data_IF_553284555506
#
_entry.id   IF_553284555506
#
_cell.length_a   1.000
_cell.length_b   1.000
_cell.length_c   1.000
_cell.angle_alpha   90.00
_cell.angle_beta   90.00
_cell.angle_gamma   90.00
#
_symmetry.space_group_name_H-M   'P 1'
#
loop_
_entity.id
_entity.type
_entity.pdbx_description
1 polymer ?
#
# COMPACT_ATOMS: atom_id res chain seq x y z
N UNK A 1 -1.02 29.20 -13.89
CA UNK A 1 -1.40 28.26 -12.58
C UNK A 1 -0.67 27.34 -13.29
N UNK A 2 -0.02 26.19 -12.17
CA UNK A 2 0.86 25.45 -11.89
C UNK A 2 -0.02 24.29 -12.59
N UNK A 3 0.37 23.63 -13.63
CA UNK A 3 0.01 22.42 -14.58
C UNK A 3 0.97 21.09 -13.91
N UNK A 4 0.21 20.27 -12.90
CA UNK A 4 1.03 18.84 -11.87
C UNK A 4 -0.03 17.63 -12.52
N UNK A 5 1.31 17.06 -13.60
CA UNK A 5 0.79 15.56 -14.50
C UNK A 5 1.00 14.78 -13.23
N UNK A 6 0.08 13.82 -12.95
CA UNK A 6 -0.18 12.43 -11.65
C UNK A 6 -0.34 11.50 -12.81
N UNK A 7 0.80 10.77 -12.45
CA UNK A 7 0.57 9.43 -13.86
C UNK A 7 0.58 7.88 -12.74
N UNK A 8 0.36 6.76 -13.15
CA UNK A 8 -0.48 5.74 -12.33
C UNK A 8 -0.60 4.65 -13.10
N UNK A 9 -1.14 3.76 -12.61
CA UNK A 9 -1.13 2.13 -13.72
C UNK A 9 -2.17 1.55 -12.93
N UNK A 10 -1.55 1.23 -11.21
CA UNK A 10 -1.82 0.03 -10.46
C UNK A 10 -2.83 0.46 -9.84
N UNK A 11 -3.72 -0.42 -9.10
CA UNK A 11 -4.59 -0.33 -8.10
C UNK A 11 -3.63 0.41 -6.65
N UNK A 12 -2.56 -0.17 -6.35
CA UNK A 12 -1.89 0.34 -5.05
C UNK A 12 -1.43 2.06 -5.40
N UNK A 13 -1.02 2.30 -6.93
CA UNK A 13 -0.45 3.59 -6.96
C UNK A 13 -1.71 4.49 -6.96
N UNK A 14 -3.10 3.87 -7.04
CA UNK A 14 -4.00 4.50 -7.75
C UNK A 14 -4.70 5.07 -5.95
N UNK A 15 -4.64 4.33 -5.14
CA UNK A 15 -4.80 3.90 -3.39
C UNK A 15 -4.21 5.54 -2.97
N UNK A 16 -2.83 5.54 -3.37
CA UNK A 16 -1.69 6.23 -2.57
C UNK A 16 -1.92 8.01 -3.18
N UNK A 17 -1.82 7.59 -4.76
CA UNK A 17 -1.82 8.78 -5.97
C UNK A 17 -3.01 9.52 -5.15
N UNK A 18 -4.21 8.74 -5.49
CA UNK A 18 -5.65 9.41 -4.56
C UNK A 18 -5.69 10.68 -3.89
N UNK A 19 -5.47 10.39 -2.94
CA UNK A 19 -5.63 12.03 -1.99
C UNK A 19 -4.35 12.84 -2.07
N UNK A 20 -3.52 12.78 -3.09
CA UNK A 20 -2.66 13.96 -3.61
C UNK A 20 -3.07 14.17 -5.12
N UNK A 21 -4.11 13.38 -5.91
CA UNK A 21 -4.78 14.58 -6.41
C UNK A 21 -6.02 15.32 -6.02
N UNK A 22 -6.74 14.48 -5.02
CA UNK A 22 -7.74 15.57 -3.94
C UNK A 22 -6.98 16.69 -3.18
N UNK A 23 -5.72 16.59 -2.67
CA UNK A 23 -4.99 17.73 -2.15
C UNK A 23 -4.76 18.82 -3.48
N UNK A 24 -3.97 18.41 -4.61
CA UNK A 24 -4.25 19.75 -5.42
C UNK A 24 -5.26 20.28 -5.85
N UNK A 25 -6.63 18.95 -6.14
CA UNK A 25 -7.78 19.78 -6.85
C UNK A 25 -8.25 21.02 -5.32
N UNK A 26 -7.78 21.06 -4.16
CA UNK A 26 -8.25 21.75 -3.19
C UNK A 26 -7.19 23.32 -3.34
N UNK A 27 -6.72 23.10 -4.08
CA UNK A 27 -5.14 24.07 -4.03
C UNK A 27 -5.72 25.16 -5.22
N UNK A 28 -5.62 26.68 -4.72
CA UNK A 28 -6.01 27.47 -6.19
C UNK A 28 -4.39 27.82 -6.29
N UNK A 29 -4.22 27.87 -7.81
CA UNK A 29 -3.32 28.23 -8.62
C UNK A 29 -2.54 26.80 -9.11
N UNK A 30 -2.84 25.52 -9.22
CA UNK A 30 -2.86 24.29 -9.56
C UNK A 30 -3.96 23.39 -10.31
N UNK A 31 -3.30 23.18 -11.02
CA UNK A 31 -4.26 22.40 -11.71
C UNK A 31 -3.73 21.12 -12.02
N UNK A 32 -4.26 19.68 -11.77
CA UNK A 32 -4.16 18.83 -11.56
C UNK A 32 -4.25 17.95 -12.96
N UNK A 33 -3.82 16.76 -13.40
CA UNK A 33 -3.85 16.59 -14.92
C UNK A 33 -3.87 15.09 -14.10
N UNK A 34 -4.76 13.99 -14.61
CA UNK A 34 -4.38 12.82 -14.36
C UNK A 34 -4.29 11.72 -15.42
N UNK A 35 -3.50 11.37 -15.36
CA UNK A 35 -2.99 10.08 -16.64
C UNK A 35 -3.02 8.46 -16.21
N UNK A 36 -3.78 7.64 -16.19
CA UNK A 36 -4.02 6.70 -16.15
C UNK A 36 -3.41 5.81 -17.40
N UNK A 37 -2.35 4.58 -17.07
CA UNK A 37 -1.72 3.46 -17.87
C UNK A 37 -2.53 2.45 -18.00
N UNK A 38 -3.62 2.16 -17.02
CA UNK A 38 -4.51 1.08 -16.41
C UNK A 38 -3.90 -0.27 -16.93
N UNK A 39 -2.50 -0.05 -16.14
CA UNK A 39 -1.82 -1.41 -16.17
C UNK A 39 -3.30 -3.01 -15.68
N UNK A 40 -3.69 -2.47 -14.73
CA UNK A 40 -4.95 -3.74 -14.00
C UNK A 40 -6.24 -2.85 -14.34
N UNK A 41 -6.89 -2.98 -14.95
CA UNK A 41 -8.21 -2.04 -15.55
C UNK A 41 -9.35 -1.85 -14.66
N UNK A 42 -9.60 -3.32 -13.91
CA UNK A 42 -10.97 -3.20 -13.43
C UNK A 42 -10.78 -2.55 -12.13
N UNK A 43 -9.74 -3.16 -11.46
CA UNK A 43 -8.69 -2.88 -10.08
C UNK A 43 -8.74 -0.99 -9.89
N UNK A 44 -8.14 -1.37 -10.86
CA UNK A 44 -8.26 0.71 -10.88
C UNK A 44 -9.43 1.49 -10.95
N UNK A 45 -10.40 1.26 -12.16
CA UNK A 45 -11.48 1.80 -11.84
C UNK A 45 -12.18 2.03 -10.61
N UNK A 46 -12.40 0.95 -9.57
CA UNK A 46 -12.99 0.62 -8.59
C UNK A 46 -12.35 1.87 -7.51
N UNK A 47 -11.06 1.88 -7.67
CA UNK A 47 -10.10 2.99 -6.59
C UNK A 47 -10.72 4.75 -7.35
N UNK A 48 -10.63 4.33 -8.55
CA UNK A 48 -11.19 6.11 -9.11
C UNK A 48 -12.42 6.05 -8.84
N UNK A 49 -13.26 5.43 -8.97
CA UNK A 49 -14.53 5.50 -8.52
C UNK A 49 -15.13 5.88 -7.38
N UNK A 50 -13.59 5.48 -6.14
CA UNK A 50 -13.89 5.30 -4.58
C UNK A 50 -13.52 6.97 -4.34
N UNK A 51 -12.79 7.36 -4.95
CA UNK A 51 -12.38 8.89 -4.38
C UNK A 51 -12.60 9.79 -5.59
N UNK A 52 -13.50 9.12 -6.66
CA UNK A 52 -14.26 10.46 -7.36
C UNK A 52 -13.24 11.09 -8.45
N UNK A 53 -12.34 10.05 -8.95
CA UNK A 53 -11.33 10.82 -9.79
C UNK A 53 -11.44 10.46 -11.42
N UNK A 54 -12.36 11.08 -12.40
CA UNK A 54 -11.81 10.99 -13.57
C UNK A 54 -10.27 11.52 -14.55
N UNK A 55 -9.79 10.31 -14.83
CA UNK A 55 -8.66 10.79 -15.32
C UNK A 55 -8.63 11.50 -16.32
N UNK A 56 -8.33 12.64 -16.76
CA UNK A 56 -7.59 13.50 -18.47
C UNK A 56 -7.54 12.52 -19.79
N UNK A 57 -6.66 11.57 -19.13
CA UNK A 57 -6.06 10.57 -19.84
C UNK A 57 -5.89 9.20 -19.56
N UNK A 58 -6.68 8.21 -20.04
CA UNK A 58 -6.40 6.88 -19.89
C UNK A 58 -6.25 6.55 -21.22
N UNK A 59 -4.99 5.33 -20.68
CA UNK A 59 -4.10 5.21 -22.19
C UNK A 59 -4.21 3.73 -22.57
N UNK A 60 -4.93 3.28 -21.88
CA UNK A 60 -5.43 1.69 -21.98
C UNK A 60 -4.16 0.61 -22.35
N UNK A 61 -3.40 1.15 -21.73
CA UNK A 61 -1.84 0.07 -22.49
C UNK A 61 -1.58 -1.18 -21.78
N UNK A 62 -2.78 -2.10 -20.95
CA UNK A 62 -2.36 -3.00 -20.68
C UNK A 62 -2.40 -4.19 -22.18
N UNK A 63 -2.17 -5.24 -22.23
CA UNK A 63 -1.79 -6.29 -23.21
C UNK A 63 -2.18 -7.66 -22.75
N UNK A 64 -2.73 -8.44 -23.11
CA UNK A 64 -2.10 -10.13 -22.59
C UNK A 64 -0.89 -10.64 -22.95
N UNK A 65 -0.18 -11.40 -22.11
CA UNK A 65 1.07 -11.88 -22.41
C UNK A 65 2.51 -11.08 -22.45
N UNK A 66 2.11 -9.48 -22.31
CA UNK A 66 3.29 -8.38 -22.71
C UNK A 66 4.00 -8.99 -22.00
N UNK A 67 5.73 -8.20 -22.62
CA UNK A 67 7.05 -8.56 -22.11
C UNK A 67 6.86 -6.89 -21.47
N UNK A 68 8.19 -6.77 -20.03
CA UNK A 68 8.65 -5.56 -19.83
C UNK A 68 9.09 -4.81 -20.59
N UNK A 69 9.78 -4.97 -21.51
CA UNK A 69 10.22 -4.38 -22.31
C UNK A 69 8.98 -3.80 -23.24
N UNK A 70 8.20 -4.55 -23.79
CA UNK A 70 6.77 -4.03 -24.54
C UNK A 70 5.84 -3.21 -24.24
N UNK A 71 5.97 -3.35 -22.37
CA UNK A 71 4.96 -2.17 -21.88
C UNK A 71 6.05 -1.23 -21.52
N UNK A 72 7.31 -1.15 -21.21
CA UNK A 72 8.06 -0.03 -21.31
C UNK A 72 7.86 0.96 -22.45
N UNK A 73 8.10 0.32 -23.28
CA UNK A 73 8.08 1.21 -24.70
C UNK A 73 6.99 1.51 -25.32
N UNK A 74 6.12 1.21 -24.94
CA UNK A 74 4.34 1.58 -24.76
C UNK A 74 4.00 2.93 -24.59
N UNK A 75 4.21 2.46 -22.52
CA UNK A 75 4.33 3.94 -22.00
C UNK A 75 5.14 5.03 -22.40
N UNK A 76 6.34 4.89 -22.58
CA UNK A 76 7.54 5.74 -23.21
C UNK A 76 6.68 6.52 -24.40
N UNK A 77 6.31 5.73 -25.51
CA UNK A 77 5.80 6.51 -26.27
C UNK A 77 4.22 7.02 -26.24
N UNK A 78 3.19 6.58 -25.22
CA UNK A 78 2.45 7.03 -25.62
C UNK A 78 2.34 8.39 -24.39
N UNK A 79 3.05 8.47 -23.13
CA UNK A 79 3.59 9.45 -22.47
C UNK A 79 3.82 10.72 -23.21
N UNK A 80 5.38 10.43 -24.39
CA UNK A 80 5.33 11.42 -25.04
C UNK A 80 4.57 12.01 -25.67
N UNK A 81 3.41 11.54 -26.40
CA UNK A 81 2.15 12.43 -26.85
C UNK A 81 1.25 13.13 -25.97
N UNK A 82 1.11 12.71 -24.73
CA UNK A 82 0.08 13.11 -23.81
C UNK A 82 1.16 14.73 -23.20
N UNK A 83 2.44 14.41 -22.98
CA UNK A 83 3.58 15.39 -22.29
C UNK A 83 3.61 16.62 -23.65
N UNK A 84 4.07 16.40 -24.92
CA UNK A 84 3.98 17.37 -25.80
C UNK A 84 2.73 18.20 -26.15
N UNK A 85 1.49 17.68 -25.46
CA UNK A 85 -0.13 18.06 -25.64
C UNK A 85 -0.53 19.04 -24.38
N UNK A 86 0.03 18.20 -23.23
CA UNK A 86 -0.27 19.08 -22.01
C UNK A 86 0.69 19.75 -21.47
N UNK A 87 1.98 19.90 -22.00
CA UNK A 87 3.12 20.69 -21.22
C UNK A 87 3.42 21.33 -19.49
N UNK A 88 2.84 20.28 -18.77
CA UNK A 88 2.70 20.22 -17.67
C UNK A 88 3.94 20.97 -16.83
N UNK A 89 4.06 21.67 -16.00
CA UNK A 89 5.55 21.85 -15.12
C UNK A 89 6.02 20.71 -14.42
N UNK A 90 5.50 20.15 -14.15
CA UNK A 90 6.05 18.35 -13.61
C UNK A 90 4.71 17.73 -13.73
N UNK A 91 5.63 16.79 -13.55
CA UNK A 91 5.21 14.96 -13.46
C UNK A 91 5.24 14.08 -12.21
N UNK A 92 4.66 13.96 -11.09
CA UNK A 92 4.52 13.16 -9.78
C UNK A 92 4.12 11.27 -10.83
N UNK A 93 5.36 10.76 -10.09
CA UNK A 93 5.08 9.59 -10.24
C UNK A 93 5.16 8.79 -8.72
N UNK A 94 5.02 7.58 -8.96
CA UNK A 94 4.50 6.68 -7.22
C UNK A 94 5.51 5.93 -7.55
N UNK A 95 5.93 5.11 -6.20
CA UNK A 95 6.78 4.23 -6.30
C UNK A 95 7.47 3.56 -7.21
N UNK A 96 6.95 2.11 -7.60
CA UNK A 96 8.46 1.54 -8.45
C UNK A 96 8.15 0.71 -9.48
N UNK A 97 6.78 1.20 -10.28
CA UNK A 97 6.34 0.14 -11.26
C UNK A 97 7.04 0.84 -12.57
N UNK A 98 6.70 -0.30 -13.13
CA UNK A 98 7.45 0.06 -15.22
C UNK A 98 6.61 1.26 -15.54
N UNK A 99 5.47 2.07 -15.06
CA UNK A 99 4.57 2.80 -15.62
C UNK A 99 5.45 4.04 -14.91
N UNK A 100 5.96 3.79 -13.62
CA UNK A 100 6.34 5.03 -12.83
C UNK A 100 8.12 5.56 -13.34
N UNK A 101 8.79 4.16 -13.82
CA UNK A 101 10.10 4.37 -14.50
C UNK A 101 9.97 5.15 -15.80
N UNK A 102 8.90 4.50 -16.55
CA UNK A 102 9.20 4.96 -18.17
C UNK A 102 7.72 6.46 -18.26
N UNK A 103 7.16 6.58 -17.05
CA UNK A 103 6.84 7.70 -17.27
C UNK A 103 7.76 8.98 -16.70
N UNK A 104 8.52 8.74 -15.79
CA UNK A 104 9.76 9.77 -15.56
C UNK A 104 11.14 9.53 -16.72
N UNK A 105 11.12 8.33 -17.50
CA UNK A 105 12.37 8.71 -18.38
C UNK A 105 11.58 9.35 -19.38
N UNK A 106 10.04 9.40 -20.03
CA UNK A 106 9.71 10.21 -20.93
C UNK A 106 9.68 11.79 -20.31
N UNK A 107 8.97 12.12 -19.38
CA UNK A 107 9.37 13.48 -18.69
C UNK A 107 10.61 13.98 -18.78
N UNK A 108 11.69 13.22 -18.32
CA UNK A 108 13.45 13.81 -18.57
C UNK A 108 13.61 14.10 -20.32
N UNK A 109 13.22 12.97 -21.08
CA UNK A 109 13.46 13.45 -22.45
C UNK A 109 13.06 15.16 -23.17
N UNK A 110 12.05 15.16 -22.53
CA UNK A 110 11.30 16.31 -22.60
C UNK A 110 11.77 17.72 -21.34
N UNK A 111 12.74 17.46 -20.70
CA UNK A 111 13.29 18.09 -20.04
C UNK A 111 11.97 18.99 -18.95
N UNK A 112 11.14 18.00 -18.54
CA UNK A 112 10.13 18.38 -17.93
C UNK A 112 10.43 17.53 -16.55
N UNK A 113 10.28 18.51 -15.65
CA UNK A 113 10.51 17.79 -13.81
C UNK A 113 9.77 16.87 -13.16
N UNK A 114 10.61 15.79 -12.50
CA UNK A 114 10.17 14.89 -11.99
C UNK A 114 9.46 14.96 -10.83
N UNK A 115 8.32 14.75 -9.89
CA UNK A 115 8.83 14.61 -8.32
C UNK A 115 8.30 13.02 -7.76
N UNK A 116 8.87 12.88 -7.30
CA UNK A 116 9.04 10.77 -6.98
C UNK A 116 7.67 10.70 -5.32
N UNK A 117 6.80 10.04 -5.34
CA UNK A 117 6.21 9.88 -4.60
C UNK A 117 6.39 8.50 -3.61
N UNK A 118 6.91 8.25 -2.85
CA UNK A 118 6.99 7.08 -1.80
C UNK A 118 8.84 6.66 -2.18
N UNK A 119 9.64 7.85 -2.49
CA UNK A 119 11.23 7.43 -2.86
C UNK A 119 12.21 7.04 -1.97
N UNK A 120 12.97 6.33 -2.12
CA UNK A 120 13.68 5.68 -1.16
C UNK A 120 13.76 4.88 -0.47
N UNK A 121 12.20 3.77 -0.92
CA UNK A 121 12.46 2.94 -0.25
C UNK A 121 13.79 1.71 -1.15
N UNK A 122 14.57 0.97 -0.48
CA UNK A 122 15.71 0.06 -0.66
C UNK A 122 15.78 -1.31 -0.13
N UNK A 123 16.03 -2.66 -0.99
CA UNK A 123 16.24 -3.56 -1.08
C UNK A 123 17.79 -4.00 -0.93
N UNK A 124 18.11 -2.88 -2.11
CA UNK A 124 20.18 -2.89 -2.55
C UNK A 124 20.02 -4.63 -2.73
N UNK A 125 19.20 -5.57 -3.27
CA UNK A 125 19.35 -6.46 -3.94
C UNK A 125 18.66 -6.34 -5.42
N UNK A 126 19.09 -6.15 -6.13
CA UNK A 126 19.20 -5.89 -7.64
C UNK A 126 17.65 -6.66 -8.60
N UNK A 127 17.39 -8.08 -8.18
CA UNK A 127 17.06 -8.95 -8.19
C UNK A 127 15.60 -9.24 -7.82
N UNK A 128 15.57 -8.61 -6.36
CA UNK A 128 14.56 -8.51 -5.35
C UNK A 128 14.39 -7.44 -4.64
N UNK A 129 12.58 -6.83 -4.94
CA UNK A 129 11.77 -7.42 -6.02
C UNK A 129 12.29 -7.55 -6.68
N UNK A 130 12.22 -8.02 -8.28
CA UNK A 130 12.41 -7.84 -9.71
C UNK A 130 10.83 -7.56 -10.76
N UNK A 131 10.72 -6.35 -11.13
CA UNK A 131 11.89 -5.57 -11.65
C UNK A 131 11.99 -4.09 -10.49
N UNK A 132 11.26 -4.20 -9.60
CA UNK A 132 10.92 -2.94 -8.76
C UNK A 132 11.81 -2.06 -8.32
N UNK A 133 13.11 -2.50 -7.26
CA UNK A 133 14.05 -2.48 -6.95
C UNK A 133 14.77 -1.71 -7.89
N UNK A 134 14.89 -1.93 -8.93
CA UNK A 134 15.74 -1.37 -10.07
C UNK A 134 15.00 0.24 -10.58
N UNK A 135 13.65 -0.32 -10.96
CA UNK A 135 12.81 0.95 -11.24
C UNK A 135 12.84 1.83 -10.00
N UNK A 136 12.77 1.71 -8.86
CA UNK A 136 12.57 2.91 -7.98
C UNK A 136 14.12 3.24 -7.63
N UNK A 137 15.39 3.22 -7.94
CA UNK A 137 16.53 3.47 -8.19
C UNK A 137 16.78 4.19 -9.33
N UNK A 138 16.47 3.72 -10.49
CA UNK A 138 15.95 4.55 -11.91
C UNK A 138 15.37 5.76 -12.15
N UNK A 139 14.24 5.90 -11.34
CA UNK A 139 13.04 6.48 -11.19
C UNK A 139 14.31 7.96 -9.79
N UNK A 140 14.70 7.65 -9.03
CA UNK A 140 15.67 8.42 -8.41
C UNK A 140 16.30 8.71 -8.86
N UNK A 141 17.45 8.41 -9.86
CA UNK A 141 18.06 9.18 -10.46
C UNK A 141 17.65 10.36 -11.65
N UNK A 142 16.21 10.18 -12.25
CA UNK A 142 15.42 11.06 -13.11
C UNK A 142 14.58 11.89 -12.16
N UNK A 143 14.30 12.12 -11.04
CA UNK A 143 13.40 12.30 -10.12
C UNK A 143 14.46 13.96 -9.60
N UNK A 144 13.92 15.49 -9.82
CA UNK A 144 13.86 16.80 -9.61
C UNK A 144 13.50 16.47 -7.82
N UNK A 145 12.70 16.05 -7.65
CA UNK A 145 11.96 16.17 -6.00
C UNK A 145 11.74 14.54 -5.61
N UNK A 146 12.23 14.21 -4.06
CA UNK A 146 12.16 13.17 -3.62
C UNK A 146 11.13 12.91 -2.64
N UNK A 147 9.90 12.75 -2.73
CA UNK A 147 8.83 12.59 -1.16
C UNK A 147 8.89 11.59 -0.55
N UNK A 148 9.90 11.42 0.56
CA UNK A 148 10.05 10.16 1.17
C UNK A 148 9.34 9.77 2.34
N UNK A 149 8.38 8.22 1.73
CA UNK A 149 7.36 8.32 3.32
C UNK A 149 7.91 8.05 4.87
N UNK A 150 9.48 7.97 4.93
CA UNK A 150 10.28 7.98 6.45
C UNK A 150 11.32 8.29 6.52
N UNK A 151 12.05 8.54 7.42
CA UNK A 151 13.14 8.91 7.93
C UNK A 151 13.90 7.95 6.89
N UNK A 152 14.17 6.75 6.94
CA UNK A 152 14.91 5.50 6.71
C UNK A 152 14.74 5.81 4.88
N UNK A 153 13.76 6.28 4.31
CA UNK A 153 13.71 6.16 3.23
C UNK A 153 14.86 7.63 2.81
N UNK A 154 14.42 8.52 3.14
CA UNK A 154 15.47 9.69 2.91
C UNK A 154 16.37 9.48 3.39
N UNK A 155 17.12 8.84 4.03
CA UNK A 155 18.27 8.86 4.39
C UNK A 155 18.83 7.44 3.43
N UNK A 156 18.57 6.91 2.63
CA UNK A 156 18.52 6.11 1.86
C UNK A 156 18.99 6.94 0.58
N UNK A 157 18.41 7.68 0.00
CA UNK A 157 18.15 8.61 -0.88
C UNK A 157 19.77 9.62 -0.70
N UNK A 158 19.81 10.42 0.71
CA UNK A 158 21.43 11.02 0.91
C UNK A 158 22.40 10.12 0.87
N UNK A 159 22.47 8.57 1.10
CA UNK A 159 23.35 8.00 0.70
C UNK A 159 24.03 7.33 -0.38
N UNK A 160 23.17 7.39 -1.43
CA UNK A 160 23.13 7.64 -3.00
C UNK A 160 23.56 8.82 -3.48
N UNK A 161 23.74 10.14 -2.43
CA UNK A 161 24.00 11.26 -2.85
C UNK A 161 23.48 12.09 -4.42
N UNK A 162 21.75 11.69 -3.86
CA UNK A 162 21.06 12.36 -4.21
C UNK A 162 21.33 14.17 -3.96
N UNK A 163 20.89 14.81 -4.90
CA UNK A 163 21.20 16.71 -4.92
C UNK A 163 20.03 17.08 -4.80
N UNK A 164 19.16 16.78 -5.56
CA UNK A 164 17.80 17.34 -5.24
C UNK A 164 17.48 16.96 -4.04
N UNK A 165 15.83 18.09 -3.83
CA UNK A 165 15.43 18.19 -2.40
C UNK A 165 14.78 16.59 -2.45
N UNK A 166 15.02 16.09 -0.92
CA UNK A 166 14.80 15.09 -0.11
C UNK A 166 13.33 15.41 0.84
N UNK A 167 12.38 15.35 1.00
CA UNK A 167 11.40 15.95 1.69
C UNK A 167 10.67 14.86 2.86
N UNK A 168 10.57 14.52 3.97
CA UNK A 168 9.82 13.28 4.71
C UNK A 168 8.12 13.88 4.71
N UNK A 169 7.49 13.01 3.97
CA UNK A 169 5.90 13.47 3.93
C UNK A 169 5.46 12.51 4.49
N UNK A 170 5.45 10.98 5.17
CA UNK A 170 4.62 10.62 5.41
C UNK A 170 4.37 9.45 3.83
N UNK A 171 3.76 8.31 4.50
CA UNK A 171 3.50 7.29 3.16
C UNK A 171 1.93 8.17 2.61
N UNK A 172 1.22 8.65 2.02
CA UNK A 172 -0.09 8.85 1.26
C UNK A 172 -1.14 7.80 1.26
N UNK A 173 -0.62 7.00 1.79
CA UNK A 173 -1.61 5.17 2.24
C UNK A 173 -1.92 5.67 3.29
N UNK A 174 -1.77 6.21 4.31
CA UNK A 174 -2.61 6.99 5.49
C UNK A 174 -3.31 7.80 5.38
N UNK A 175 -3.22 8.70 4.53
CA UNK A 175 -4.53 9.61 3.84
C UNK A 175 -5.27 9.01 3.07
N UNK A 176 -5.22 8.10 2.27
CA UNK A 176 -6.54 7.25 1.53
C UNK A 176 -7.18 6.82 2.57
N UNK A 177 -6.89 6.53 4.10
CA UNK A 177 -7.80 5.90 4.88
C UNK A 177 -9.01 7.05 5.60
N UNK A 178 -8.28 8.12 5.25
CA UNK A 178 -9.65 9.19 5.68
C UNK A 178 -10.99 8.88 4.79
N UNK A 179 -10.53 9.02 3.68
CA UNK A 179 -11.95 8.34 2.54
C UNK A 179 -12.25 7.19 2.56
N UNK A 180 -11.37 5.68 3.04
CA UNK A 180 -11.67 4.76 2.90
C UNK A 180 -12.32 4.29 3.56
N UNK A 181 -12.16 4.65 5.22
CA UNK A 181 -12.50 4.51 6.49
C UNK A 181 -13.45 5.22 6.46
N UNK A 182 -14.86 4.37 7.07
CA UNK A 182 -16.20 4.78 6.88
C UNK A 182 -16.64 4.59 8.72
N UNK A 183 -17.10 5.88 9.63
CA UNK A 183 -17.90 5.40 10.80
C UNK A 183 -19.21 4.54 10.40
N UNK A 184 -20.19 4.79 9.04
CA UNK A 184 -21.85 4.28 8.53
C UNK A 184 -21.10 3.19 8.06
N UNK A 185 -20.48 2.30 7.99
CA UNK A 185 -19.94 1.13 7.28
C UNK A 185 -20.91 -0.19 7.66
N UNK A 186 -21.36 -1.08 7.01
CA UNK A 186 -21.94 -1.92 7.62
C UNK A 186 -21.51 -3.15 6.71
N UNK A 187 -21.44 -4.37 6.67
CA UNK A 187 -20.75 -5.81 6.19
C UNK A 187 -21.49 -6.39 7.07
N UNK A 188 -21.67 -7.55 6.20
CA UNK A 188 -22.72 -9.20 6.61
C UNK A 188 -21.76 -9.29 8.11
N UNK A 189 -20.79 -9.69 7.54
CA UNK A 189 -19.46 -9.83 8.25
C UNK A 189 -19.59 -9.49 10.03
N UNK A 190 -20.05 -8.25 10.25
CA UNK A 190 -19.90 -7.06 11.20
C UNK A 190 -21.21 -7.69 11.52
N UNK A 191 -22.15 -7.65 11.17
CA UNK A 191 -23.14 -7.61 11.50
C UNK A 191 -23.27 -9.18 12.23
N UNK A 192 -22.72 -10.23 11.77
CA UNK A 192 -22.80 -11.40 12.07
C UNK A 192 -22.03 -11.49 13.91
N UNK A 193 -20.87 -10.72 13.88
CA UNK A 193 -20.19 -10.74 14.67
C UNK A 193 -20.76 -9.64 16.00
N UNK A 194 -21.54 -8.62 15.82
CA UNK A 194 -22.45 -7.88 16.86
C UNK A 194 -23.18 -8.86 17.45
N UNK A 195 -24.09 -9.83 16.20
CA UNK A 195 -25.07 -10.78 16.93
C UNK A 195 -24.75 -11.52 17.77
N UNK A 196 -23.40 -11.92 17.23
CA UNK A 196 -22.38 -13.06 18.25
C UNK A 196 -21.70 -12.37 19.48
N UNK A 197 -21.51 -11.11 19.59
CA UNK A 197 -20.34 -10.81 20.79
C UNK A 197 -19.40 -10.86 20.38
N UNK A 198 -18.95 -11.59 19.79
CA UNK A 198 -17.45 -11.76 19.00
C UNK A 198 -16.62 -10.61 18.41
N UNK A 199 -15.45 -10.48 18.77
CA UNK A 199 -14.21 -9.77 18.35
C UNK A 199 -13.50 -10.10 17.04
N UNK A 200 -13.45 -9.44 15.87
CA UNK A 200 -12.51 -8.98 14.79
C UNK A 200 -11.43 -9.71 14.87
N UNK A 201 -10.81 -10.84 14.06
CA UNK A 201 -9.77 -10.91 13.94
C UNK A 201 -9.17 -10.87 12.59
N UNK A 202 -8.55 -10.44 12.29
CA UNK A 202 -8.49 -10.40 10.55
C UNK A 202 -7.01 -10.62 9.90
N UNK A 203 -7.42 -11.88 9.22
CA UNK A 203 -6.18 -12.91 8.41
C UNK A 203 -5.80 -12.50 7.39
N UNK A 204 -4.57 -12.29 6.51
CA UNK A 204 -4.39 -12.22 5.32
C UNK A 204 -3.01 -13.01 4.96
N UNK A 205 -2.82 -13.87 4.51
CA UNK A 205 -1.87 -14.56 3.97
C UNK A 205 -2.08 -15.64 2.98
N UNK A 206 -0.60 -14.81 1.65
CA UNK A 206 -1.21 -15.12 -0.01
C UNK A 206 0.22 -15.17 -0.33
N UNK A 207 1.51 -14.37 -0.01
CA UNK A 207 2.96 -14.56 -0.27
C UNK A 207 2.74 -15.75 -0.44
N UNK A 208 4.37 -15.97 -2.11
CA UNK A 208 4.88 -17.42 -2.29
C UNK A 208 5.96 -17.50 -1.42
N UNK A 209 6.24 -16.97 -0.66
CA UNK A 209 7.28 -17.20 0.38
C UNK A 209 6.76 -17.76 1.15
N UNK A 210 5.74 -17.64 1.13
CA UNK A 210 4.73 -18.45 2.50
C UNK A 210 4.00 -19.88 2.29
N UNK A 211 3.95 -19.91 0.84
CA UNK A 211 3.23 -21.52 0.56
C UNK A 211 3.14 -22.48 0.97
N UNK A 212 4.47 -23.21 0.87
CA UNK A 212 5.43 -24.40 1.94
C UNK A 212 4.77 -24.31 3.59
N UNK A 213 4.53 -22.93 3.77
CA UNK A 213 4.44 -22.68 5.20
C UNK A 213 2.88 -22.70 5.59
N UNK A 214 2.08 -22.81 5.14
CA UNK A 214 0.41 -22.13 5.22
C UNK A 214 -0.21 -23.39 6.03
N UNK A 215 -0.05 -24.54 6.52
CA UNK A 215 -0.84 -25.61 6.77
C UNK A 215 0.01 -24.91 8.06
N UNK A 216 1.01 -24.78 8.73
CA UNK A 216 1.42 -24.59 9.85
C UNK A 216 1.20 -23.20 10.44
N UNK A 217 1.03 -22.75 9.67
CA UNK A 217 0.13 -21.14 10.07
C UNK A 217 -1.01 -21.21 9.97
N UNK A 218 -1.92 -21.96 9.61
CA UNK A 218 -3.22 -22.56 9.83
C UNK A 218 -3.13 -23.41 11.07
N UNK A 219 -2.22 -23.96 11.42
CA UNK A 219 -2.54 -24.80 12.73
C UNK A 219 -2.26 -23.79 13.77
N UNK A 220 -1.38 -22.66 14.04
CA UNK A 220 -1.45 -21.76 14.93
C UNK A 220 -2.76 -20.71 14.91
N UNK A 221 -3.62 -20.26 13.55
CA UNK A 221 -4.64 -19.63 13.43
C UNK A 221 -6.14 -20.77 14.19
N UNK A 222 -6.03 -22.11 13.89
CA UNK A 222 -6.92 -22.75 14.66
C UNK A 222 -6.77 -22.77 15.81
N UNK A 223 -5.57 -22.80 16.61
CA UNK A 223 -5.55 -23.04 17.88
C UNK A 223 -5.59 -21.79 18.40
N UNK A 224 -5.35 -20.87 18.16
CA UNK A 224 -6.03 -19.21 18.28
C UNK A 224 -7.49 -19.07 18.12
N UNK A 225 -7.85 -19.46 17.64
CA UNK A 225 -9.48 -19.89 17.13
C UNK A 225 -10.11 -20.68 18.19
N UNK A 226 -9.56 -21.61 18.88
CA UNK A 226 -9.96 -22.63 19.75
C UNK A 226 -9.95 -22.08 21.59
N UNK A 227 -8.82 -21.23 21.81
CA UNK A 227 -8.20 -21.02 22.85
C UNK A 227 -9.30 -19.32 23.30
N UNK A 228 -9.75 -18.86 22.54
CA UNK A 228 -10.39 -17.96 22.47
C UNK A 228 -12.18 -17.76 21.95
N UNK A 229 -13.13 -18.18 22.83
CA UNK A 229 -14.01 -18.17 22.57
C UNK A 229 -14.94 -17.07 21.43
N UNK A 230 -14.31 -15.63 22.47
CA UNK A 230 -14.92 -14.40 22.26
C UNK A 230 -14.54 -14.25 20.78
N UNK A 231 -13.45 -14.56 20.23
CA UNK A 231 -12.91 -13.95 18.68
C UNK A 231 -13.25 -14.56 17.19
N UNK A 232 -13.91 -14.24 16.50
CA UNK A 232 -13.53 -14.88 15.47
C UNK A 232 -12.71 -14.68 14.15
N UNK A 233 -12.55 -15.15 13.64
CA UNK A 233 -11.40 -15.04 12.28
C UNK A 233 -11.86 -14.88 10.71
N UNK A 234 -11.75 -14.12 10.49
CA UNK A 234 -11.77 -13.79 9.27
C UNK A 234 -11.22 -13.61 8.05
N UNK A 235 -11.21 -14.78 7.29
CA UNK A 235 -10.30 -14.58 6.06
C UNK A 235 -10.70 -14.48 4.51
N UNK A 236 -10.14 -13.28 4.38
CA UNK A 236 -10.60 -13.35 2.97
C UNK A 236 -9.54 -13.90 1.88
N UNK A 237 -9.89 -15.22 1.43
CA UNK A 237 -8.76 -15.70 0.74
C UNK A 237 -8.37 -14.90 -0.89
N UNK A 238 -7.42 -15.32 -0.95
CA UNK A 238 -6.65 -14.55 -2.43
C UNK A 238 -6.86 -16.33 -3.05
N UNK A 239 -7.34 -15.80 -4.25
CA UNK A 239 -7.98 -16.53 -5.24
C UNK A 239 -6.50 -17.46 -6.04
N UNK A 240 -5.01 -17.15 -5.52
CA UNK A 240 -4.63 -18.22 -5.89
C UNK A 240 -4.60 -20.10 -5.60
N UNK A 241 -5.24 -20.56 -6.53
CA UNK A 241 -4.81 -22.28 -6.61
C UNK A 241 -4.59 -23.14 -5.12
N UNK A 242 -2.96 -22.19 -4.62
CA UNK A 242 -2.24 -22.81 -3.52
C UNK A 242 -2.68 -22.72 -2.66
N UNK A 243 -3.55 -21.30 -2.01
CA UNK A 243 -3.79 -20.60 -1.48
C UNK A 243 -5.43 -21.32 -1.07
N UNK A 244 -6.12 -21.42 -2.46
CA UNK A 244 -7.57 -21.99 -2.15
C UNK A 244 -7.76 -23.50 -1.34
N UNK A 245 -6.77 -23.87 -1.72
CA UNK A 245 -6.30 -25.77 -1.41
C UNK A 245 -5.72 -25.59 0.19
N UNK A 246 -5.02 -24.65 0.64
CA UNK A 246 -4.29 -24.56 1.80
C UNK A 246 -5.77 -24.85 2.52
N UNK A 247 -6.46 -23.52 2.32
CA UNK A 247 -7.51 -22.47 3.42
C UNK A 247 -8.82 -24.08 3.25
N UNK A 248 -8.65 -24.66 2.70
CA UNK A 248 -9.95 -26.02 3.22
C UNK A 248 -8.95 -26.45 4.22
N UNK A 249 -8.66 -26.52 5.26
CA UNK A 249 -8.00 -26.70 6.25
C UNK A 249 -8.83 -26.10 6.92
N UNK A 250 -9.24 -24.71 6.96
CA UNK A 250 -9.96 -24.11 7.56
C UNK A 250 -11.60 -23.87 7.57
N UNK A 251 -12.13 -24.78 6.47
CA UNK A 251 -13.34 -24.88 6.27
C UNK A 251 -14.17 -24.91 7.17
N UNK A 252 -14.27 -25.83 8.07
CA UNK A 252 -15.14 -25.92 8.84
C UNK A 252 -14.90 -25.76 10.06
N UNK A 253 -14.41 -25.29 10.84
CA UNK A 253 -13.65 -24.22 11.98
C UNK A 253 -15.20 -23.60 12.27
N UNK A 254 -15.45 -23.50 13.51
CA UNK A 254 -17.16 -22.57 13.46
C UNK A 254 -17.07 -21.40 14.08
N UNK A 255 -15.35 -20.80 14.26
CA UNK A 255 -14.96 -19.48 14.29
C UNK A 255 -13.81 -18.97 13.60
N UNK A 256 -13.89 -19.91 12.39
CA UNK A 256 -12.94 -19.13 11.12
C UNK A 256 -13.94 -19.12 9.89
N UNK A 257 -14.10 -18.11 9.55
CA UNK A 257 -14.87 -17.37 8.47
C UNK A 257 -14.09 -17.14 7.26
N UNK A 258 -14.38 -18.41 6.34
CA UNK A 258 -13.75 -17.74 4.54
C UNK A 258 -14.50 -16.93 3.97
N UNK A 259 -13.54 -15.71 3.34
CA UNK A 259 -14.96 -14.70 2.46
C UNK A 259 -14.14 -14.68 0.92
N UNK A 260 -14.85 -14.18 -0.19
CA UNK A 260 -14.37 -13.71 -0.92
C UNK A 260 -13.50 -12.57 -0.73
N UNK A 261 -12.16 -12.40 -1.83
CA UNK A 261 -11.50 -11.29 -1.80
C UNK A 261 -12.18 -10.20 -1.42
N UNK A 262 -11.77 -9.13 -1.00
CA UNK A 262 -12.29 -7.87 -0.52
C UNK A 262 -11.52 -6.73 -1.00
N UNK A 263 -12.65 -5.47 -1.85
CA UNK A 263 -11.66 -4.50 -2.44
C UNK A 263 -11.49 -3.40 -1.72
N UNK A 264 -10.85 -2.86 -1.71
CA UNK A 264 -9.80 -2.08 -1.01
C UNK A 264 -10.92 -1.17 0.45
N UNK A 265 -11.99 -0.46 -0.08
CA UNK A 265 -12.88 0.13 0.83
C UNK A 265 -13.36 -1.16 1.94
N UNK A 266 -13.77 -2.29 1.57
CA UNK A 266 -14.19 -2.74 2.66
C UNK A 266 -13.26 -3.45 3.07
N UNK A 267 -11.63 -4.29 3.11
CA UNK A 267 -10.65 -4.24 3.34
C UNK A 267 -10.37 -3.59 4.72
N UNK A 268 -10.12 -1.70 4.32
CA UNK A 268 -9.92 -0.94 5.34
C UNK A 268 -11.10 -1.13 6.75
N UNK A 269 -12.21 -0.71 6.25
CA UNK A 269 -13.43 -0.66 6.74
C UNK A 269 -13.25 -1.98 8.20
N UNK A 270 -13.19 -2.93 7.69
CA UNK A 270 -12.76 -4.40 8.53
C UNK A 270 -11.55 -4.32 9.03
N UNK A 271 -10.60 -3.91 8.90
CA UNK A 271 -9.55 -3.76 9.45
C UNK A 271 -9.40 -2.57 10.78
N UNK A 272 -9.92 -1.73 10.42
CA UNK A 272 -10.71 -0.63 10.97
C UNK A 272 -10.96 -0.90 12.62
N UNK A 273 -12.06 -2.06 12.08
CA UNK A 273 -12.50 -2.64 13.39
C UNK A 273 -12.04 -4.42 13.86
N UNK A 274 -11.14 -4.43 13.47
CA UNK A 274 -10.58 -5.73 13.66
C UNK A 274 -9.64 -5.62 15.58
N UNK A 275 -9.61 -6.40 15.98
CA UNK A 275 -8.86 -6.47 17.26
C UNK A 275 -7.15 -6.68 17.21
N UNK A 276 -7.23 -7.61 16.00
CA UNK A 276 -6.09 -8.10 15.71
C UNK A 276 -5.84 -8.24 14.64
N UNK A 277 -4.67 -7.98 13.28
CA UNK A 277 -4.57 -8.64 11.99
C UNK A 277 -3.49 -9.59 12.38
N UNK A 278 -3.64 -10.57 11.72
CA UNK A 278 -2.39 -11.46 10.85
C UNK A 278 -2.00 -11.39 9.83
N UNK A 279 -1.22 -10.97 9.26
CA UNK A 279 -0.87 -10.56 7.51
C UNK A 279 0.95 -11.44 6.93
N UNK A 280 0.70 -11.46 5.51
CA UNK A 280 2.12 -11.10 5.21
C UNK A 280 2.50 -10.19 4.26
N UNK A 281 1.03 -9.43 4.06
CA UNK A 281 1.17 -8.12 3.10
C UNK A 281 1.78 -7.25 4.05
N UNK A 282 2.85 -6.63 2.37
CA UNK A 282 3.93 -5.11 2.95
C UNK A 282 2.25 -3.98 3.16
N UNK A 283 1.25 -3.47 2.61
CA UNK A 283 0.89 -2.50 3.12
C UNK A 283 -0.28 -2.19 3.69
N UNK A 284 -0.70 -3.49 4.52
CA UNK A 284 -0.89 -3.54 5.89
C UNK A 284 -0.17 -3.18 7.10
N UNK A 285 0.54 -3.66 6.85
CA UNK A 285 1.79 -3.48 7.90
C UNK A 285 2.37 -1.65 7.82
N UNK A 286 1.59 -0.56 6.81
CA UNK A 286 2.02 0.46 6.71
C UNK A 286 0.94 0.89 7.62
N UNK A 287 -0.23 0.75 7.14
CA UNK A 287 -1.98 1.27 7.21
C UNK A 287 -2.46 0.54 8.58
N UNK A 288 -2.23 -0.64 8.80
CA UNK A 288 -2.76 -0.96 10.07
C UNK A 288 -2.41 -0.04 11.23
N UNK A 289 -1.49 -0.20 11.34
CA UNK A 289 -0.99 1.04 12.62
C UNK A 289 -1.15 2.39 13.20
N UNK A 290 -2.16 3.19 11.57
CA UNK A 290 -2.48 4.29 11.70
C UNK A 290 -4.31 3.94 12.21
N UNK A 291 -4.91 2.92 12.11
CA UNK A 291 -6.20 1.86 12.63
C UNK A 291 -5.74 1.36 14.12
N UNK A 292 -4.78 1.89 14.62
CA UNK A 292 -4.61 1.44 16.49
C UNK A 292 -4.89 -0.08 16.48
N UNK A 293 -4.60 -0.94 15.36
CA UNK A 293 -4.68 -1.98 15.58
C UNK A 293 -3.66 -2.86 15.44
N UNK A 294 -3.13 -3.73 16.18
CA UNK A 294 -1.75 -4.23 16.20
C UNK A 294 -1.91 -5.54 15.57
N UNK A 295 -0.14 -5.86 14.65
CA UNK A 295 -0.12 -6.70 13.89
C UNK A 295 0.90 -7.17 13.81
N UNK A 296 0.32 -8.96 13.57
CA UNK A 296 1.57 -10.00 13.57
C UNK A 296 1.59 -10.10 12.20
N UNK A 297 2.97 -9.74 11.79
CA UNK A 297 3.46 -10.09 10.46
C UNK A 297 3.78 -11.83 10.01
N UNK A 298 3.47 -12.54 9.59
CA UNK A 298 3.87 -13.94 9.49
C UNK A 298 4.99 -14.21 8.39
N UNK A 299 6.16 -13.06 8.58
CA UNK A 299 6.95 -13.34 7.85
C UNK A 299 8.13 -13.35 8.79
N UNK A 300 9.22 -13.86 7.98
CA UNK A 300 10.91 -14.21 8.82
C UNK A 300 11.57 -12.79 8.49
N UNK A 301 11.31 -12.35 7.47
CA UNK A 301 12.12 -10.28 7.39
C UNK A 301 10.67 -9.84 6.29
N UNK A 302 10.96 -8.08 6.92
CA UNK A 302 10.12 -7.72 5.92
C UNK A 302 11.08 -6.43 5.45
N UNK A 303 10.82 -5.87 4.91
CA UNK A 303 11.41 -4.47 4.41
C UNK A 303 10.42 -3.38 4.87
N UNK A 304 9.77 -3.46 6.33
CA UNK A 304 9.25 -2.47 6.58
C UNK A 304 9.96 -2.21 8.24
N UNK A 305 11.69 -2.31 8.61
CA UNK A 305 12.04 -2.43 9.62
C UNK A 305 11.01 -1.20 10.90
N UNK A 306 11.08 0.23 10.30
CA UNK A 306 10.50 0.74 11.05
C UNK A 306 9.44 0.47 11.87
N UNK A 307 8.28 -0.06 11.15
CA UNK A 307 7.19 -0.22 12.33
C UNK A 307 7.61 -1.41 13.15
N UNK A 308 8.47 -2.08 13.14
CA UNK A 308 8.60 -3.21 14.00
C UNK A 308 9.59 -2.13 15.34
N UNK A 309 10.53 -1.54 14.94
CA UNK A 309 11.61 -0.40 15.61
C UNK A 309 10.36 0.43 16.59
N UNK A 310 9.09 0.76 15.57
CA UNK A 310 8.48 1.60 16.57
C UNK A 310 7.14 0.89 17.42
N UNK A 311 7.33 -0.21 17.49
CA UNK A 311 6.43 -1.68 18.53
C UNK A 311 5.11 -1.54 17.46
N UNK A 312 4.53 -1.08 16.40
CA UNK A 312 3.18 -0.94 16.31
C UNK A 312 3.40 -2.33 15.16
N UNK A 313 3.96 -2.94 14.81
CA UNK A 313 4.52 -4.35 14.68
C UNK A 313 5.33 -5.37 15.22
N UNK A 314 4.88 -6.69 14.77
CA UNK A 314 5.43 -7.45 15.48
C UNK A 314 5.67 -8.43 14.58
N UNK A 315 6.86 -9.04 14.07
CA UNK A 315 7.35 -9.88 13.01
C UNK A 315 7.54 -11.46 13.92
N UNK A 316 6.59 -12.17 13.45
CA UNK A 316 6.65 -13.61 14.13
C UNK A 316 6.84 -14.82 13.61
N UNK A 317 6.96 -14.29 12.06
CA UNK A 317 7.78 -15.70 11.62
C UNK A 317 6.57 -16.75 10.79
N UNK A 318 6.93 -17.72 10.82
CA UNK A 318 6.07 -18.55 9.84
C UNK A 318 5.77 -20.18 11.68
N UNK A 319 6.30 -19.90 12.09
CA UNK A 319 6.63 -20.85 13.21
C UNK A 319 5.36 -20.74 14.07
N UNK A 320 4.20 -21.96 14.32
CA UNK A 320 3.30 -21.60 14.99
C UNK A 320 2.85 -21.56 16.79
N UNK A 321 3.96 -22.11 16.95
CA UNK A 321 4.37 -21.58 18.52
C UNK A 321 4.07 -20.12 18.99
N UNK A 322 5.26 -19.90 17.84
CA UNK A 322 5.68 -18.07 17.88
C UNK A 322 4.25 -17.07 17.84
N UNK A 323 3.54 -17.54 16.86
CA UNK A 323 2.19 -17.21 16.02
C UNK A 323 1.11 -17.08 17.34
N UNK A 324 0.73 -18.45 17.78
CA UNK A 324 -0.41 -18.38 19.17
C UNK A 324 0.43 -17.75 19.72
N UNK A 325 1.30 -18.07 20.97
CA UNK A 325 1.94 -17.78 21.89
C UNK A 325 1.70 -15.71 21.84
N UNK A 326 2.09 -15.37 20.83
CA UNK A 326 1.97 -13.93 20.57
C UNK A 326 0.45 -13.32 19.83
N UNK A 327 -0.32 -13.66 19.78
CA UNK A 327 -1.44 -13.29 19.43
C UNK A 327 -2.29 -13.76 20.73
N UNK A 328 -1.98 -15.05 21.33
CA UNK A 328 -2.71 -15.50 22.73
C UNK A 328 -2.72 -13.94 23.96
N UNK A 329 -1.36 -13.57 23.76
CA UNK A 329 -0.76 -12.32 24.45
C UNK A 329 -1.25 -11.30 24.33
N UNK A 330 -1.59 -10.93 22.97
CA UNK A 330 -2.47 -9.71 22.72
C UNK A 330 -3.56 -9.91 22.90
N UNK A 331 -4.17 -10.50 22.66
CA UNK A 331 -5.73 -10.90 23.07
C UNK A 331 -6.14 -11.27 24.23
N UNK A 332 -5.05 -11.07 25.77
CA UNK A 332 -5.63 -11.79 27.15
C UNK A 332 -5.07 -10.37 27.88
N UNK A 333 -3.33 -9.47 27.01
CA UNK A 333 -2.70 -8.81 28.25
C UNK A 333 -3.32 -7.39 27.50
N UNK A 334 -3.96 -6.42 28.28
CA UNK A 334 -4.43 -5.43 28.01
C UNK A 334 -3.27 -4.01 27.78
N UNK A 335 -2.49 -4.21 28.37
CA UNK A 335 -1.11 -3.31 28.19
C UNK A 335 0.02 -3.42 27.08
N UNK A 336 -0.02 -5.15 26.66
CA UNK A 336 0.49 -5.57 25.81
C UNK A 336 -0.05 -4.82 24.60
N UNK A 337 -1.12 -5.25 24.51
CA UNK A 337 -2.40 -4.67 23.44
C UNK A 337 -2.21 -3.22 23.38
N UNK A 338 -2.41 -2.65 24.42
CA UNK A 338 -2.41 -0.80 23.96
C UNK A 338 -0.68 -0.52 23.85
N UNK A 339 0.18 -0.98 24.63
CA UNK A 339 1.53 -0.75 23.51
C UNK A 339 1.70 -0.67 22.50
N UNK A 340 1.25 -1.98 21.67
CA UNK A 340 1.20 -1.82 20.68
C UNK A 340 0.69 -0.53 19.73
N UNK A 341 -0.74 -1.06 20.48
CA UNK A 341 -2.02 -0.14 19.36
C UNK A 341 -1.86 0.96 19.39
N UNK A 342 -1.30 1.70 20.63
CA UNK A 342 -1.42 3.54 20.63
C UNK A 342 0.06 3.35 20.43
N UNK A 343 1.43 2.45 20.14
CA UNK A 343 2.18 3.09 19.38
C UNK A 343 2.82 3.91 18.16
N UNK A 344 3.18 5.10 17.88
CA UNK A 344 3.24 6.02 16.98
C UNK A 344 3.73 5.28 15.69
N UNK A 345 2.60 5.85 14.71
CA UNK A 345 3.41 4.95 13.10
C UNK A 345 4.36 5.74 12.48
N UNK A 346 5.25 4.94 12.16
CA UNK A 346 6.47 5.50 11.22
C UNK A 346 6.24 5.93 10.18
N UNK A 347 4.85 5.74 9.53
CA UNK A 347 4.62 5.93 8.01
C UNK A 347 3.95 6.98 8.14
N UNK A 348 3.23 7.78 8.69
CA UNK A 348 3.15 8.99 8.62
C UNK A 348 1.21 9.17 9.81
N UNK A 349 1.37 10.29 9.68
CA UNK A 349 0.24 10.84 10.02
C UNK A 349 -1.23 11.16 9.38
N UNK A 350 -0.93 10.70 7.95
CA UNK A 350 -2.43 10.81 7.22
C UNK A 350 -2.32 12.81 6.61
N UNK A 351 -1.40 13.49 6.48
CA UNK A 351 -0.97 15.12 6.25
C UNK A 351 0.16 14.61 4.91
N UNK A 352 0.40 13.57 4.56
CA UNK A 352 1.01 13.27 3.34
C UNK A 352 1.45 13.96 1.93
N UNK A 353 -0.42 14.11 1.76
CA UNK A 353 -0.52 14.47 0.42
C UNK A 353 -1.06 16.40 0.98
N UNK A 354 -0.89 16.98 1.39
CA UNK A 354 -0.92 18.07 1.84
C UNK A 354 0.99 18.40 1.81
N UNK A 355 1.78 17.83 2.28
CA UNK A 355 2.97 18.00 2.40
C UNK A 355 3.75 18.14 1.22
N UNK A 356 3.33 17.26 0.39
CA UNK A 356 3.54 17.09 -1.17
C UNK A 356 3.16 18.28 -1.61
N UNK A 357 2.00 18.87 -1.67
CA UNK A 357 1.74 19.95 -2.84
C UNK A 357 1.78 21.25 -2.07
N UNK A 358 2.28 21.15 -0.66
CA UNK A 358 2.80 22.16 -0.34
C UNK A 358 4.12 22.53 -0.52
N UNK A 359 4.91 21.59 -0.42
CA UNK A 359 6.29 21.52 -1.33
C UNK A 359 6.55 21.95 -2.49
N UNK A 360 5.58 21.30 -3.66
CA UNK A 360 5.47 21.75 -5.03
C UNK A 360 5.03 23.21 -4.93
N UNK A 361 4.36 23.59 -4.27
CA UNK A 361 3.86 25.35 -4.92
C UNK A 361 4.88 25.86 -3.96
N UNK A 362 6.01 25.13 -3.19
CA UNK A 362 6.92 26.34 -2.55
C UNK A 362 8.20 26.34 -3.98
N UNK A 363 8.85 24.92 -4.26
CA UNK A 363 9.81 24.37 -4.28
C UNK A 363 10.12 24.53 -6.06
N UNK A 364 8.81 24.24 -6.77
CA UNK A 364 8.89 23.79 -8.22
C UNK A 364 8.82 25.62 -8.26
N UNK A 365 9.73 25.95 -9.64
CA UNK A 365 9.42 26.98 -10.32
C UNK A 365 8.47 27.89 -11.02
N UNK A 366 7.88 28.44 -11.36
CA UNK A 366 6.61 28.71 -12.39
C UNK A 366 7.32 29.14 -13.79
#
# INVERSE_FOLDING_TARGET
>A
MKRVMLVFGTRPEAIKMAPVVKALEKREGVEPIVVVTAQHREMLDQVLELFQIVPDHDLDLMRPRQTLEEMTARILNAMRRVLEKEQPDLVLVHGDTTTTFAASLAAFYQQIPVGHVEAGLRTYQKYAPFPEEMNRQLTGVLADFHFAPTSQAAENLRLENKQSPIIVTGNTVIDALKTTVSSDYTHPVLTSLAASGRKLVLLTVHRRENHLQLPQIFDAVERLADSHPDIEIVYPVHPNPIVLEAAEQLKDHPRIRLIEPLDVFDFHNLAARATLILTDSGGIQEEAPSLGVPVLVLRETTERPEGVAAGTLKLVGTDPERIYETGHQLLTDPVAYDAMAQAANPYGDGQAADRIVDAILSEVPV
#
